data_IF_417654725355
#
_entry.id   IF_417654725355
#
_cell.length_a   1.000
_cell.length_b   1.000
_cell.length_c   1.000
_cell.angle_alpha   90.00
_cell.angle_beta   90.00
_cell.angle_gamma   90.00
#
_symmetry.space_group_name_H-M   'P 1'
#
loop_
_entity.id
_entity.type
_entity.pdbx_description
1 polymer ?
#
# COMPACT_ATOMS: atom_id res chain seq x y z
N UNK A 1 -2.44 -0.60 4.05
CA UNK A 1 -3.61 -1.31 4.65
C UNK A 1 -2.70 -2.51 4.92
N UNK A 2 -2.46 -2.91 6.14
CA UNK A 2 -1.54 -4.07 6.42
C UNK A 2 -0.90 -4.76 5.17
N UNK A 3 -1.59 -5.48 4.32
CA UNK A 3 -0.92 -6.29 3.26
C UNK A 3 -0.88 -5.64 1.87
N UNK A 4 -1.48 -4.49 1.68
CA UNK A 4 -1.49 -3.81 0.34
C UNK A 4 -1.26 -2.29 0.37
N UNK A 5 -0.84 -1.78 -0.76
CA UNK A 5 -0.57 -0.30 -0.95
C UNK A 5 -1.85 0.28 -1.62
N UNK A 6 -2.48 1.18 -0.89
CA UNK A 6 -3.74 1.80 -1.39
C UNK A 6 -3.61 3.30 -1.58
N UNK A 7 -4.69 3.83 -2.08
CA UNK A 7 -4.80 5.28 -2.35
C UNK A 7 -6.07 5.62 -1.55
N UNK A 8 -5.85 5.89 -0.28
CA UNK A 8 -6.93 6.25 0.68
C UNK A 8 -8.05 5.20 0.69
N UNK A 9 -7.62 3.97 0.84
CA UNK A 9 -8.58 2.84 0.88
C UNK A 9 -8.65 1.98 -0.39
N UNK A 10 -8.11 2.47 -1.48
CA UNK A 10 -8.14 1.68 -2.76
C UNK A 10 -6.77 1.12 -3.20
N UNK A 11 -6.53 -0.17 -3.09
CA UNK A 11 -5.32 -0.83 -3.68
C UNK A 11 -5.18 -0.39 -5.14
N UNK A 12 -4.28 0.55 -5.35
CA UNK A 12 -4.05 1.07 -6.74
C UNK A 12 -2.57 1.17 -7.10
N UNK A 13 -1.72 0.73 -6.20
CA UNK A 13 -0.24 0.81 -6.49
C UNK A 13 0.16 -0.48 -7.22
N UNK A 14 -0.29 -1.60 -6.70
CA UNK A 14 0.02 -2.92 -7.29
C UNK A 14 0.98 -3.70 -6.39
N UNK A 15 1.61 -2.98 -5.49
CA UNK A 15 2.58 -3.58 -4.54
C UNK A 15 1.86 -3.87 -3.22
N UNK A 16 2.56 -4.63 -2.42
CA UNK A 16 2.01 -5.02 -1.09
C UNK A 16 2.90 -4.56 0.07
N UNK A 17 2.35 -4.63 1.25
CA UNK A 17 3.10 -4.21 2.47
C UNK A 17 2.82 -5.13 3.65
N UNK A 18 2.77 -6.42 3.40
CA UNK A 18 2.50 -7.43 4.47
C UNK A 18 3.37 -7.14 5.71
N UNK A 19 4.63 -6.90 5.45
CA UNK A 19 5.60 -6.59 6.55
C UNK A 19 5.04 -5.44 7.41
N UNK A 20 4.36 -4.58 6.70
CA UNK A 20 3.69 -3.36 7.25
C UNK A 20 4.16 -2.07 6.58
N UNK A 21 4.88 -2.16 5.47
CA UNK A 21 5.36 -0.94 4.77
C UNK A 21 5.34 -1.07 3.24
N UNK A 22 5.16 0.05 2.58
CA UNK A 22 5.11 0.08 1.10
C UNK A 22 6.34 0.90 0.64
N UNK A 23 6.74 0.72 -0.59
CA UNK A 23 7.92 1.45 -1.14
C UNK A 23 7.46 2.30 -2.33
N UNK A 24 6.27 2.82 -2.22
CA UNK A 24 5.73 3.67 -3.33
C UNK A 24 5.15 4.98 -2.73
N UNK A 25 6.00 5.96 -2.49
CA UNK A 25 5.55 7.34 -2.14
C UNK A 25 4.31 7.74 -2.95
N UNK A 26 3.19 7.85 -2.27
CA UNK A 26 1.90 8.22 -2.91
C UNK A 26 0.82 7.25 -2.41
N UNK A 27 1.23 6.05 -2.13
CA UNK A 27 0.30 5.00 -1.63
C UNK A 27 0.57 4.86 -0.14
N UNK A 28 -0.46 4.43 0.52
CA UNK A 28 -0.47 4.20 1.99
C UNK A 28 -0.62 2.73 2.21
N UNK A 29 -0.53 2.30 3.44
CA UNK A 29 -0.68 0.85 3.69
C UNK A 29 -1.85 0.44 4.56
#
# INVERSE_FOLDING_TARGET
SWPVCTRNGLPVCGETCVGGTCNTPGCTC
#
